data_IF_371791290041
#
_entry.id   IF_371791290041
#
_cell.length_a   1.000
_cell.length_b   1.000
_cell.length_c   1.000
_cell.angle_alpha   90.00
_cell.angle_beta   90.00
_cell.angle_gamma   90.00
#
_symmetry.space_group_name_H-M   'P 1'
#
loop_
_entity.id
_entity.type
_entity.pdbx_description
1 polymer ?
#
# COMPACT_ATOMS: atom_id res chain seq x y z
N UNK A 1 22.24 -2.44 7.75
CA UNK A 1 22.16 -2.42 6.67
C UNK A 1 20.90 -0.16 6.62
N UNK A 2 21.80 0.29 6.04
CA UNK A 2 21.44 1.86 6.28
C UNK A 2 19.98 2.30 5.97
N UNK A 3 19.87 1.87 4.48
CA UNK A 3 18.14 2.20 3.66
C UNK A 3 17.55 1.46 4.66
N UNK A 4 17.21 -0.01 4.91
CA UNK A 4 16.41 -0.74 5.16
C UNK A 4 16.16 -0.03 6.76
N UNK A 5 17.07 0.09 7.84
CA UNK A 5 16.21 0.69 8.87
C UNK A 5 16.24 2.20 9.14
N UNK A 6 16.65 2.85 7.70
CA UNK A 6 15.63 4.20 7.57
C UNK A 6 13.93 4.20 6.82
N UNK A 7 14.29 2.68 6.40
CA UNK A 7 12.62 2.65 5.88
C UNK A 7 11.72 2.36 6.99
N UNK A 8 12.11 1.75 8.38
CA UNK A 8 11.42 1.40 9.19
C UNK A 8 10.70 2.47 9.66
N UNK A 9 9.49 2.22 10.56
CA UNK A 9 8.39 3.03 10.94
C UNK A 9 7.79 2.17 12.13
N UNK A 10 8.45 2.67 13.01
CA UNK A 10 7.62 2.21 14.86
C UNK A 10 8.36 2.57 15.85
N UNK A 11 8.22 1.97 16.86
CA UNK A 11 8.93 2.18 18.33
C UNK A 11 10.53 1.64 18.33
N UNK A 12 10.92 0.88 17.11
CA UNK A 12 12.54 0.46 17.04
C UNK A 12 12.66 1.59 15.94
N UNK A 13 12.36 2.74 15.44
CA UNK A 13 12.61 3.44 14.20
C UNK A 13 14.40 3.92 15.10
N UNK A 14 15.32 3.84 14.45
CA UNK A 14 16.45 4.55 15.06
C UNK A 14 16.54 5.82 14.93
N UNK A 15 16.73 6.71 15.87
CA UNK A 15 16.52 7.70 15.90
C UNK A 15 17.37 8.68 15.17
N UNK A 16 18.50 8.49 14.32
CA UNK A 16 19.46 9.17 13.16
C UNK A 16 18.51 8.89 12.20
N UNK A 17 17.54 8.50 11.70
CA UNK A 17 16.52 8.41 10.78
C UNK A 17 15.59 9.32 10.33
N UNK A 18 15.62 10.01 12.11
CA UNK A 18 15.02 11.26 12.80
C UNK A 18 15.45 12.52 11.83
N UNK A 19 16.82 12.24 12.06
CA UNK A 19 17.88 13.34 11.51
C UNK A 19 18.14 13.22 10.24
N UNK A 20 17.85 12.15 9.82
CA UNK A 20 17.92 12.19 8.13
C UNK A 20 16.54 12.47 7.58
N UNK A 21 15.65 12.49 7.98
CA UNK A 21 14.32 12.93 7.29
C UNK A 21 14.61 14.59 7.46
N UNK A 22 14.83 15.30 8.52
CA UNK A 22 15.04 16.53 9.36
C UNK A 22 16.20 17.58 8.48
N UNK A 23 16.89 16.56 7.38
CA UNK A 23 18.29 16.61 6.89
C UNK A 23 17.92 16.82 6.12
N UNK A 24 16.94 16.34 5.14
CA UNK A 24 16.24 15.86 3.53
C UNK A 24 15.44 17.11 3.48
N UNK A 25 14.76 17.68 5.01
CA UNK A 25 13.39 18.35 4.53
C UNK A 25 14.67 19.58 4.62
N UNK A 26 15.45 19.97 5.13
CA UNK A 26 16.40 21.23 5.19
C UNK A 26 17.10 21.54 3.75
N UNK A 27 17.26 20.62 2.51
CA UNK A 27 18.19 20.72 1.66
C UNK A 27 17.31 20.42 0.62
N UNK A 28 16.74 21.59 0.15
CA UNK A 28 15.51 21.18 -0.74
C UNK A 28 15.86 22.12 -2.20
N UNK A 29 15.41 21.81 -3.49
CA UNK A 29 15.78 22.58 -4.53
C UNK A 29 14.98 23.99 -4.78
N UNK A 30 15.25 25.13 -5.38
CA UNK A 30 14.40 26.22 -5.30
C UNK A 30 13.06 25.89 -5.87
N UNK A 31 12.62 25.15 -6.51
CA UNK A 31 11.43 24.67 -6.69
C UNK A 31 10.42 24.09 -5.78
N UNK A 32 11.33 24.03 -4.74
CA UNK A 32 10.64 23.25 -3.63
C UNK A 32 10.62 24.23 -2.36
N UNK A 33 11.19 25.26 -2.77
CA UNK A 33 11.13 26.76 -1.60
C UNK A 33 9.91 26.68 -1.02
N UNK A 34 8.55 26.40 -1.32
CA UNK A 34 7.21 27.19 -1.35
C UNK A 34 6.33 25.69 -0.69
N UNK A 35 7.06 25.05 -0.45
CA UNK A 35 6.49 23.84 0.31
C UNK A 35 7.09 23.98 1.54
N UNK A 36 6.05 23.63 2.43
CA UNK A 36 5.96 24.22 4.28
C UNK A 36 6.92 22.88 4.94
N UNK A 37 8.11 23.62 5.60
CA UNK A 37 8.98 23.03 6.20
C UNK A 37 8.46 21.80 6.72
N UNK A 38 7.08 22.21 8.18
CA UNK A 38 6.35 21.33 9.18
C UNK A 38 6.13 20.16 8.36
N UNK A 39 5.44 20.09 7.18
CA UNK A 39 5.02 19.02 6.37
C UNK A 39 5.96 18.12 5.43
N UNK A 40 7.38 18.41 5.68
CA UNK A 40 8.11 17.40 4.85
C UNK A 40 8.95 16.41 5.71
N UNK A 41 8.23 15.34 5.72
CA UNK A 41 8.45 14.14 6.12
C UNK A 41 9.44 13.03 5.09
N UNK A 42 9.04 12.21 5.12
CA UNK A 42 10.13 11.03 4.67
C UNK A 42 9.60 11.47 2.87
N UNK A 43 10.74 11.56 2.61
CA UNK A 43 11.09 11.86 0.81
C UNK A 43 10.43 10.36 -0.27
N UNK A 44 10.79 9.38 0.24
CA UNK A 44 9.88 8.00 -0.31
C UNK A 44 8.01 8.14 -0.19
N UNK A 45 7.94 8.66 0.86
CA UNK A 45 6.53 8.82 1.34
C UNK A 45 5.79 10.08 0.11
N UNK A 46 6.31 11.08 -0.11
CA UNK A 46 5.59 11.93 -0.59
C UNK A 46 6.70 12.51 -2.03
N UNK A 47 5.83 13.58 -2.60
CA UNK A 47 6.16 14.09 -4.66
C UNK A 47 7.00 15.55 -4.37
N UNK A 48 7.14 15.89 -3.28
CA UNK A 48 8.07 16.93 -2.82
C UNK A 48 9.58 16.33 -3.26
N UNK A 49 10.48 17.34 -3.55
CA UNK A 49 12.08 16.83 -3.97
C UNK A 49 13.03 17.42 -2.38
N UNK A 50 14.04 16.77 -2.53
CA UNK A 50 15.21 16.84 -1.60
C UNK A 50 16.55 16.81 -2.95
N UNK A 51 17.43 17.50 -2.37
CA UNK A 51 18.99 17.45 -3.56
C UNK A 51 19.41 16.08 -3.27
N UNK A 52 19.90 14.94 -4.33
CA UNK A 52 20.48 13.81 -4.25
C UNK A 52 21.44 13.55 -5.05
N UNK A 53 22.14 15.10 -4.92
CA UNK A 53 23.58 15.08 -5.89
C UNK A 53 24.45 15.90 -4.92
N UNK A 54 25.54 16.14 -5.18
CA UNK A 54 26.85 16.57 -4.27
C UNK A 54 26.04 18.07 -3.35
N UNK A 55 25.19 18.39 -3.73
CA UNK A 55 24.63 19.45 -2.16
C UNK A 55 24.24 18.84 -0.70
N UNK A 56 23.99 17.82 -1.04
CA UNK A 56 23.43 16.70 -0.05
C UNK A 56 25.02 16.23 0.74
N UNK A 57 24.63 15.79 2.01
CA UNK A 57 25.73 15.27 2.78
C UNK A 57 25.85 13.75 2.20
N UNK A 58 27.07 13.23 2.41
CA UNK A 58 27.35 11.72 1.64
C UNK A 58 26.71 10.85 1.92
N UNK A 59 26.68 10.96 3.30
CA UNK A 59 25.93 9.62 3.74
C UNK A 59 24.62 9.67 3.25
N UNK A 60 23.69 10.86 3.33
CA UNK A 60 22.47 10.64 2.83
C UNK A 60 21.82 10.63 1.50
N UNK A 61 23.46 11.25 0.40
CA UNK A 61 23.21 10.85 -0.77
C UNK A 61 23.40 9.19 -1.29
N UNK A 62 24.22 8.28 -0.47
CA UNK A 62 24.69 6.57 -0.34
C UNK A 62 22.93 6.39 -0.58
N UNK A 63 22.65 7.10 0.31
CA UNK A 63 20.88 6.80 0.74
C UNK A 63 20.24 6.63 -0.34
N UNK A 64 19.93 7.67 -0.55
CA UNK A 64 19.46 7.60 -2.07
C UNK A 64 20.00 7.27 -3.41
N UNK A 65 21.04 6.77 -3.62
CA UNK A 65 21.71 6.39 -4.63
C UNK A 65 21.71 4.91 -4.34
N UNK A 66 21.43 4.04 -3.46
CA UNK A 66 21.12 2.75 -3.24
C UNK A 66 19.46 2.56 -3.34
N UNK A 67 18.34 3.64 -3.09
CA UNK A 67 17.07 3.81 -3.03
C UNK A 67 16.94 3.42 -4.55
N UNK A 68 17.58 4.15 -5.33
CA UNK A 68 16.94 4.34 -6.69
C UNK A 68 17.76 3.00 -7.30
N UNK A 69 19.28 2.45 -7.51
CA UNK A 69 19.84 1.00 -8.04
C UNK A 69 18.81 -0.04 -7.73
N UNK A 70 18.44 0.04 -6.67
CA UNK A 70 17.48 -1.25 -6.19
C UNK A 70 16.30 -0.70 -6.49
N UNK A 71 15.00 0.19 -7.37
CA UNK A 71 14.26 0.38 -7.75
C UNK A 71 13.31 0.72 -6.52
N UNK A 72 13.60 1.08 -5.47
CA UNK A 72 12.87 1.40 -4.37
C UNK A 72 11.38 2.62 -4.58
N UNK A 73 10.55 1.25 -4.18
CA UNK A 73 9.17 2.04 -3.93
C UNK A 73 8.04 2.20 -3.27
N UNK A 74 6.83 2.90 -3.07
CA UNK A 74 6.08 1.61 -2.01
C UNK A 74 5.00 1.41 -3.54
N UNK A 75 5.03 -0.24 -3.22
CA UNK A 75 3.97 -0.89 -3.74
C UNK A 75 3.73 -2.00 -3.16
N UNK A 76 2.41 -2.49 -3.30
CA UNK A 76 1.78 -4.06 -3.21
C UNK A 76 0.56 -4.04 -4.34
N UNK A 77 -0.34 -5.35 -3.30
CA UNK A 77 -1.64 -5.34 -4.08
C UNK A 77 -2.82 -4.89 -3.04
N UNK A 78 -2.55 -4.55 -2.19
CA UNK A 78 -3.59 -3.69 -1.04
C UNK A 78 -2.94 -3.76 0.14
N UNK A 79 -3.15 -2.46 0.93
CA UNK A 79 -2.45 -2.45 2.41
C UNK A 79 -3.84 -2.04 3.83
N UNK A 80 -3.49 -2.71 4.47
CA UNK A 80 -4.66 -2.44 5.71
C UNK A 80 -5.16 -0.59 6.08
N UNK A 81 -6.00 -0.81 6.41
CA UNK A 81 -6.32 0.86 6.37
C UNK A 81 -5.58 1.52 7.74
N UNK A 82 -5.05 0.99 8.84
CA UNK A 82 -4.55 0.97 9.63
C UNK A 82 -3.12 1.44 9.33
N UNK A 83 -2.42 1.11 7.96
CA UNK A 83 -1.27 1.16 7.31
C UNK A 83 -1.60 2.92 6.17
N UNK A 84 -2.73 2.76 5.70
CA UNK A 84 -3.07 3.91 4.32
C UNK A 84 -3.41 5.23 5.43
N UNK A 85 -3.72 5.02 6.54
CA UNK A 85 -4.11 6.24 8.07
C UNK A 85 -2.46 6.63 8.27
N UNK A 86 -1.71 6.02 8.39
CA UNK A 86 -0.37 6.51 8.67
C UNK A 86 0.23 7.26 7.60
N UNK A 87 -0.40 7.13 6.17
CA UNK A 87 0.49 7.92 5.18
C UNK A 87 0.70 9.19 5.30
N UNK A 88 1.53 10.06 4.83
CA UNK A 88 0.86 11.64 4.34
C UNK A 88 0.47 11.79 3.84
N UNK A 89 -0.33 12.75 4.24
CA UNK A 89 -1.31 13.76 3.02
C UNK A 89 -0.82 14.23 2.47
N UNK A 90 -0.15 15.28 3.00
CA UNK A 90 0.88 16.59 2.14
C UNK A 90 1.03 15.93 1.15
N UNK A 91 1.58 16.72 0.00
CA UNK A 91 2.16 15.67 -1.04
C UNK A 91 2.07 14.37 -1.53
N UNK A 92 1.42 13.74 -0.78
CA UNK A 92 1.35 11.86 -1.04
C UNK A 92 1.45 11.71 -1.94
N UNK A 93 2.65 10.67 -2.07
CA UNK A 93 3.04 10.07 -2.94
C UNK A 93 2.59 9.31 -4.43
N UNK A 94 1.36 9.03 -4.14
CA UNK A 94 0.38 8.19 -5.01
C UNK A 94 -0.51 9.13 -5.49
N UNK A 95 -1.09 9.95 -4.58
CA UNK A 95 -1.97 11.31 -5.02
C UNK A 95 -1.89 11.79 -6.30
N UNK A 96 -3.34 12.51 -6.86
CA UNK A 96 -3.34 12.79 -7.64
C UNK A 96 -2.27 14.10 -7.72
N UNK A 97 -1.43 14.56 -8.60
CA UNK A 97 -0.58 16.05 -9.21
C UNK A 97 -1.94 17.59 -8.70
N UNK A 98 -2.72 17.67 -8.49
CA UNK A 98 -3.58 18.52 -8.05
C UNK A 98 -3.46 18.55 -7.17
N UNK A 99 -3.23 17.70 -5.82
CA UNK A 99 -2.73 17.88 -4.62
C UNK A 99 -1.78 18.97 -3.71
N UNK A 100 -1.18 19.17 -5.26
CA UNK A 100 0.23 20.51 -4.79
C UNK A 100 -0.47 21.57 -4.80
N UNK A 101 -1.43 21.69 -5.35
CA UNK A 101 -2.09 23.10 -5.45
C UNK A 101 -2.98 23.44 -4.25
N UNK A 102 -3.60 22.43 -3.50
CA UNK A 102 -4.30 22.34 -2.38
C UNK A 102 -3.22 22.74 -0.88
N UNK A 103 -2.19 22.88 -1.10
CA UNK A 103 -1.67 23.52 -0.06
C UNK A 103 -1.47 24.72 0.11
N UNK A 104 -2.28 26.23 0.10
CA UNK A 104 -1.36 27.56 -0.19
C UNK A 104 -3.12 28.11 0.48
N UNK A 105 -3.98 27.04 1.09
CA UNK A 105 -5.38 28.06 1.17
C UNK A 105 -5.04 27.95 2.66
N UNK A 106 -5.76 29.86 3.07
CA UNK A 106 -6.03 29.63 4.73
C UNK A 106 -6.26 28.40 5.57
N UNK A 107 -8.02 27.82 4.87
CA UNK A 107 -7.59 26.47 5.44
C UNK A 107 -6.54 25.63 5.56
N UNK A 108 -5.89 25.36 4.34
CA UNK A 108 -4.94 24.37 4.62
C UNK A 108 -3.53 25.24 5.67
N UNK A 109 -3.46 26.29 5.68
CA UNK A 109 -2.59 26.93 6.32
C UNK A 109 -3.09 26.28 8.35
N UNK A 110 -4.67 26.61 8.42
CA UNK A 110 -5.09 26.28 9.55
C UNK A 110 -5.14 25.05 9.73
N UNK A 111 -5.18 23.79 8.90
CA UNK A 111 -4.90 22.46 8.81
C UNK A 111 -3.35 21.56 9.45
N UNK A 112 -3.02 22.60 8.99
CA UNK A 112 -1.65 22.50 9.23
C UNK A 112 -0.94 22.70 10.23
N UNK A 113 -1.35 24.11 10.64
CA UNK A 113 -0.56 24.64 12.12
C UNK A 113 -1.72 24.60 13.32
N UNK A 114 -2.85 24.53 13.10
CA UNK A 114 -3.72 24.55 14.34
C UNK A 114 -4.48 23.21 14.14
N UNK A 115 -4.64 22.83 13.73
CA UNK A 115 -5.59 21.04 13.66
C UNK A 115 -4.08 19.86 13.51
N UNK A 116 -3.24 20.52 13.20
CA UNK A 116 -1.61 19.56 13.11
C UNK A 116 -2.44 18.88 12.07
N UNK A 117 -2.81 18.23 11.55
CA UNK A 117 -2.82 17.81 10.07
C UNK A 117 -1.49 17.34 9.47
N UNK A 118 -1.43 15.82 9.77
CA UNK A 118 -0.09 15.37 9.03
C UNK A 118 -0.45 14.12 7.75
N UNK A 119 -1.35 13.56 8.19
CA UNK A 119 -1.83 11.98 8.00
C UNK A 119 -2.87 11.94 6.95
N UNK A 120 -2.89 10.92 6.29
CA UNK A 120 -4.58 10.66 5.97
C UNK A 120 -5.71 10.44 6.86
N UNK A 121 -5.13 9.70 7.80
CA UNK A 121 -6.11 9.26 8.78
C UNK A 121 -6.55 10.60 9.63
N UNK A 122 -6.15 11.48 9.95
CA UNK A 122 -5.88 13.06 10.77
C UNK A 122 -7.04 13.71 9.33
N UNK A 123 -6.93 13.49 8.43
CA UNK A 123 -7.83 14.14 6.85
C UNK A 123 -8.79 13.44 7.34
N UNK A 124 -8.78 12.40 7.00
CA UNK A 124 -10.23 11.44 7.14
C UNK A 124 -10.95 11.29 8.05
N UNK A 125 -10.45 12.11 9.49
CA UNK A 125 -11.32 12.38 10.63
C UNK A 125 -12.00 13.69 10.60
N UNK A 126 -11.35 14.39 10.33
CA UNK A 126 -11.42 15.76 9.89
C UNK A 126 -12.77 15.70 8.78
N UNK A 127 -12.73 15.11 7.41
CA UNK A 127 -13.77 14.94 6.35
C UNK A 127 -14.71 14.66 6.66
N UNK A 128 -14.40 13.79 7.69
CA UNK A 128 -16.32 12.55 8.06
C UNK A 128 -16.82 13.14 8.65
N UNK A 129 -16.11 14.76 9.39
CA UNK A 129 -17.01 15.62 10.29
C UNK A 129 -18.15 16.08 9.73
N UNK A 130 -18.16 16.22 8.48
CA UNK A 130 -19.16 17.32 6.99
C UNK A 130 -20.47 16.28 6.85
N UNK A 131 -20.36 14.78 7.03
CA UNK A 131 -21.40 13.71 7.14
C UNK A 131 -22.24 13.91 8.59
N UNK A 132 -22.05 14.50 9.80
CA UNK A 132 -22.64 15.06 11.17
C UNK A 132 -23.93 15.45 10.61
N UNK A 133 -25.06 14.73 10.88
CA UNK A 133 -26.54 15.21 10.09
C UNK A 133 -27.18 16.86 11.19
N UNK A 134 -26.27 17.27 12.23
CA UNK A 134 -26.64 18.60 12.90
C UNK A 134 -25.37 19.47 12.39
N UNK A 135 -24.41 19.00 11.74
CA UNK A 135 -23.60 20.04 10.51
C UNK A 135 -24.23 20.87 9.59
N UNK A 136 -24.51 22.19 9.47
CA UNK A 136 -24.58 22.86 8.74
C UNK A 136 -23.61 23.48 7.66
N UNK A 137 -23.98 24.16 6.43
CA UNK A 137 -22.61 24.12 5.52
C UNK A 137 -22.16 25.94 5.84
N UNK A 138 -22.32 26.57 7.15
CA UNK A 138 -21.76 27.51 7.46
C UNK A 138 -20.53 27.56 8.86
N UNK A 139 -20.10 28.56 8.67
CA UNK A 139 -18.61 28.48 9.49
C UNK A 139 -19.11 29.25 11.21
N UNK A 140 -20.12 29.13 11.14
CA UNK A 140 -20.86 29.38 12.88
C UNK A 140 -21.97 28.57 12.85
N UNK A 141 -21.64 27.14 12.13
CA UNK A 141 -22.21 26.11 12.62
C UNK A 141 -22.07 25.76 14.35
N UNK A 142 -23.03 25.23 15.02
CA UNK A 142 -23.36 25.50 16.35
C UNK A 142 -23.42 23.53 16.45
N UNK A 143 -22.81 22.38 15.53
CA UNK A 143 -22.73 21.06 15.72
C UNK A 143 -21.56 21.24 17.06
N UNK A 144 -21.80 19.59 18.07
CA UNK A 144 -20.41 19.52 18.76
C UNK A 144 -19.14 19.76 18.00
N UNK A 145 -19.28 19.30 16.55
CA UNK A 145 -18.02 19.33 15.81
C UNK A 145 -17.45 20.43 16.05
N UNK A 146 -18.25 21.15 15.43
CA UNK A 146 -17.54 22.91 15.00
C UNK A 146 -17.32 23.45 15.95
N UNK A 147 -18.32 23.12 17.26
CA UNK A 147 -17.91 23.61 18.86
C UNK A 147 -16.37 23.19 19.20
N UNK A 148 -16.13 22.06 19.28
CA UNK A 148 -14.62 21.45 19.37
C UNK A 148 -14.05 22.17 18.67
N UNK A 149 -14.00 22.37 17.59
CA UNK A 149 -12.73 22.91 16.52
C UNK A 149 -12.57 24.28 16.86
N UNK A 150 -13.53 25.01 17.04
CA UNK A 150 -13.73 26.45 17.31
C UNK A 150 -13.35 26.51 18.71
N UNK A 151 -13.12 25.76 19.80
CA UNK A 151 -12.24 25.96 21.12
C UNK A 151 -11.03 24.89 21.00
N UNK A 152 -10.84 24.11 20.39
CA UNK A 152 -9.70 23.01 20.54
C UNK A 152 -9.78 22.69 19.03
N UNK A 153 -8.49 23.32 17.96
CA UNK A 153 -7.62 23.97 18.18
C UNK A 153 -7.68 25.13 18.33
N UNK A 154 -8.74 26.09 18.02
CA UNK A 154 -8.85 27.49 17.93
C UNK A 154 -9.03 28.17 16.83
N UNK A 155 -9.94 27.13 15.57
CA UNK A 155 -10.30 27.06 14.43
C UNK A 155 -11.47 27.97 14.12
N UNK A 156 -10.81 29.11 13.64
CA UNK A 156 -12.53 30.42 13.69
C UNK A 156 -13.18 29.63 11.91
N UNK A 157 -12.83 29.10 11.17
CA UNK A 157 -13.47 28.68 10.32
C UNK A 157 -13.57 26.96 10.13
N UNK A 158 -14.54 26.34 10.91
CA UNK A 158 -14.23 24.84 10.66
C UNK A 158 -14.43 23.82 9.55
N UNK A 159 -15.98 24.93 8.65
CA UNK A 159 -16.77 24.09 7.95
C UNK A 159 -15.41 24.06 6.72
N UNK A 160 -14.84 25.20 6.56
CA UNK A 160 -13.96 25.48 5.19
C UNK A 160 -13.08 24.61 5.43
N UNK A 161 -12.05 24.48 7.21
CA UNK A 161 -10.93 23.74 7.25
C UNK A 161 -11.37 22.12 6.51
N UNK A 162 -12.82 21.59 7.51
CA UNK A 162 -13.08 20.33 6.81
C UNK A 162 -13.85 20.15 5.33
N UNK A 163 -13.76 21.08 4.75
CA UNK A 163 -14.17 20.75 2.96
C UNK A 163 -12.92 21.12 2.32
N UNK A 164 -11.76 21.45 3.04
CA UNK A 164 -10.59 21.58 2.87
C UNK A 164 -9.96 19.79 2.70
N UNK A 165 -9.67 19.48 4.08
CA UNK A 165 -9.95 18.28 4.34
C UNK A 165 -10.09 16.91 3.18
N UNK A 166 -11.20 17.12 3.13
CA UNK A 166 -12.33 16.08 2.15
C UNK A 166 -11.77 16.58 0.58
N UNK A 167 -11.37 17.85 0.51
CA UNK A 167 -10.31 18.11 -1.18
C UNK A 167 -9.27 17.52 -1.43
N UNK A 168 -8.37 17.33 -0.32
CA UNK A 168 -7.21 16.33 -0.12
C UNK A 168 -7.47 15.19 0.11
N UNK A 169 -8.18 14.50 0.77
CA UNK A 169 -8.50 13.03 0.57
C UNK A 169 -9.29 12.60 -0.53
N UNK A 170 -9.76 13.33 -1.28
CA UNK A 170 -10.34 13.19 -2.99
C UNK A 170 -9.48 13.20 -3.44
N UNK A 171 -7.80 12.94 -3.05
CA UNK A 171 -7.09 13.50 -4.10
C UNK A 171 -6.61 11.56 -4.61
N UNK A 172 -6.85 10.72 -3.43
CA UNK A 172 -6.31 9.65 -3.21
C UNK A 172 -6.72 8.86 -4.18
N UNK A 173 -6.11 8.09 -4.85
CA UNK A 173 -6.82 6.56 -5.52
C UNK A 173 -7.50 5.55 -4.51
N UNK A 174 -8.05 4.68 -4.68
CA UNK A 174 -8.87 3.91 -3.86
C UNK A 174 -8.23 2.77 -2.91
N UNK A 175 -6.76 2.47 -3.75
CA UNK A 175 -5.69 1.71 -2.86
C UNK A 175 -5.26 2.18 -1.66
N UNK A 176 -5.33 3.79 -1.84
CA UNK A 176 -4.99 4.54 -0.74
C UNK A 176 -5.60 5.15 -0.09
N UNK A 177 -7.14 5.62 -0.52
CA UNK A 177 -7.96 5.72 -0.17
C UNK A 177 -8.54 5.26 1.09
N UNK A 178 -8.40 5.40 2.82
CA UNK A 178 -8.82 4.70 3.64
C UNK A 178 -10.64 4.39 3.31
N UNK A 179 -11.69 4.95 2.69
CA UNK A 179 -12.81 5.13 2.62
C UNK A 179 -13.25 4.20 1.71
N UNK A 180 -11.90 3.80 0.79
CA UNK A 180 -12.77 2.58 -0.01
C UNK A 180 -12.85 1.44 0.83
N UNK A 181 -13.62 0.44 -0.10
CA UNK A 181 -13.91 -0.76 0.05
C UNK A 181 -12.63 -1.61 0.12
N UNK A 182 -11.93 -2.05 0.65
CA UNK A 182 -10.70 -2.42 0.52
C UNK A 182 -11.08 -4.21 1.23
N UNK A 183 -9.73 -4.83 0.47
CA UNK A 183 -9.36 -6.82 0.67
C UNK A 183 -9.95 -7.03 1.79
N UNK A 184 -9.05 -5.81 2.92
CA UNK A 184 -10.01 -6.95 4.42
C UNK A 184 -10.93 -6.38 4.94
N UNK A 185 -11.65 -5.99 4.23
CA UNK A 185 -12.93 -5.56 4.24
C UNK A 185 -14.60 -6.68 4.07
N UNK A 186 -13.51 -7.64 3.31
CA UNK A 186 -14.08 -8.47 2.79
C UNK A 186 -13.36 -10.15 2.74
N UNK A 187 -12.32 -10.32 2.74
CA UNK A 187 -11.17 -11.51 2.82
C UNK A 187 -11.37 -11.51 4.28
N UNK A 188 -11.95 -13.29 4.71
CA UNK A 188 -11.99 -13.74 6.20
C UNK A 188 -10.68 -14.41 6.11
N UNK A 189 -9.93 -14.52 7.39
CA UNK A 189 -8.71 -15.72 7.51
C UNK A 189 -9.53 -16.72 7.68
N UNK A 190 -8.66 -17.70 6.98
CA UNK A 190 -9.51 -18.71 6.53
C UNK A 190 -9.59 -19.53 8.17
N UNK A 191 -10.03 -20.20 8.28
CA UNK A 191 -10.59 -20.79 9.56
C UNK A 191 -9.87 -22.64 9.44
N UNK A 192 -8.97 -23.36 10.35
CA UNK A 192 -8.49 -24.36 10.19
C UNK A 192 -10.00 -24.99 10.78
N UNK A 193 -10.77 -25.92 9.95
CA UNK A 193 -11.74 -27.53 10.01
C UNK A 193 -10.76 -28.47 10.71
N UNK A 194 -9.82 -29.33 9.78
CA UNK A 194 -8.92 -30.49 10.22
C UNK A 194 -7.79 -29.67 10.87
N UNK A 195 -7.42 -30.62 11.73
CA UNK A 195 -6.09 -30.64 12.61
C UNK A 195 -4.83 -31.23 11.56
N UNK A 196 -5.20 -31.80 10.16
CA UNK A 196 -4.14 -32.20 9.35
C UNK A 196 -3.83 -31.50 8.09
N UNK A 197 -4.85 -30.51 7.95
CA UNK A 197 -4.85 -29.87 7.37
C UNK A 197 -4.53 -28.04 7.47
N UNK A 198 -3.23 -27.57 6.80
CA UNK A 198 -2.88 -26.34 6.55
C UNK A 198 -3.49 -25.40 5.87
N UNK A 199 -4.93 -24.63 5.75
CA UNK A 199 -5.71 -23.89 4.95
C UNK A 199 -4.62 -22.47 4.43
N UNK A 200 -4.11 -22.99 2.83
CA UNK A 200 -3.92 -21.35 2.37
C UNK A 200 -4.16 -20.33 2.84
N UNK A 201 -3.62 -19.10 3.31
CA UNK A 201 -4.05 -17.56 3.44
C UNK A 201 -3.60 -16.34 2.22
N UNK A 202 -5.13 -16.65 1.60
CA UNK A 202 -5.26 -16.06 0.09
C UNK A 202 -5.54 -14.37 0.22
N UNK A 203 -5.46 -14.39 1.53
CA UNK A 203 -5.59 -13.03 1.87
C UNK A 203 -4.27 -11.92 1.17
N UNK A 204 -4.62 -10.46 0.02
CA UNK A 204 -3.30 -9.95 -0.20
C UNK A 204 -3.28 -8.42 0.85
N UNK A 205 -4.20 -8.86 1.45
CA UNK A 205 -3.76 -7.20 2.13
C UNK A 205 -2.15 -7.11 2.98
N UNK A 206 -1.33 -6.25 2.63
CA UNK A 206 -0.49 -6.35 3.31
C UNK A 206 -0.97 -5.41 4.89
N UNK A 207 -0.15 -6.32 6.17
CA UNK A 207 -0.20 -5.46 7.32
C UNK A 207 0.86 -5.60 8.20
N UNK A 208 0.92 -4.21 9.32
CA UNK A 208 2.24 -3.99 9.77
C UNK A 208 2.03 -2.49 9.59
N UNK A 209 3.48 -2.03 9.47
CA UNK A 209 4.15 -0.57 9.80
C UNK A 209 4.10 -0.15 8.23
N UNK A 210 4.61 1.26 8.06
CA UNK A 210 4.84 1.76 6.66
C UNK A 210 5.80 1.38 6.17
N UNK A 211 6.73 0.75 7.04
CA UNK A 211 8.18 -0.19 6.21
C UNK A 211 7.50 -1.10 5.10
N UNK A 212 6.50 -2.01 5.51
CA UNK A 212 5.84 -2.91 4.78
C UNK A 212 5.30 -2.37 3.75
N UNK A 213 4.63 -1.42 3.31
CA UNK A 213 4.43 -0.71 2.20
C UNK A 213 6.22 -0.26 0.86
N UNK A 214 7.14 -0.28 1.31
CA UNK A 214 8.33 -0.22 0.33
C UNK A 214 8.83 -1.78 -0.42
N UNK A 215 8.60 -2.01 -1.43
CA UNK A 215 9.66 -2.63 -2.35
C UNK A 215 10.60 -2.42 -2.96
N UNK A 216 11.68 -3.28 -2.90
CA UNK A 216 12.93 -3.06 -4.07
C UNK A 216 13.07 -4.14 -5.34
N UNK A 217 13.74 -4.21 -5.47
CA UNK A 217 13.98 -4.87 -7.43
C UNK A 217 13.10 -4.60 -7.97
N UNK A 218 12.52 -3.38 -7.84
CA UNK A 218 11.07 -3.39 -8.42
C UNK A 218 11.95 -2.39 -10.29
N UNK A 219 10.74 -2.58 -11.35
CA UNK A 219 11.04 -2.37 -12.64
C UNK A 219 10.56 -0.68 -12.63
N UNK A 220 11.62 0.24 -13.10
CA UNK A 220 11.25 1.84 -12.77
C UNK A 220 10.16 1.63 -14.36
N UNK A 221 9.91 0.82 -15.25
CA UNK A 221 9.18 0.83 -16.74
C UNK A 221 7.75 0.85 -15.94
N UNK A 222 7.79 0.27 -14.96
CA UNK A 222 6.12 -0.44 -14.62
C UNK A 222 5.66 0.44 -14.08
N UNK A 223 4.64 1.27 -14.57
CA UNK A 223 3.55 1.75 -13.19
C UNK A 223 2.94 1.48 -12.51
N UNK A 224 2.93 1.52 -11.23
CA UNK A 224 1.97 1.29 -9.87
C UNK A 224 0.91 1.33 -10.31
N UNK A 225 0.08 -0.05 -10.68
CA UNK A 225 -1.36 -0.03 -10.58
C UNK A 225 -1.99 0.36 -8.80
N UNK A 226 -2.57 2.18 -9.00
CA UNK A 226 -3.74 2.44 -7.94
C UNK A 226 -4.73 1.79 -7.91
N UNK A 227 -5.55 0.82 -8.57
CA UNK A 227 -6.71 -0.10 -8.33
C UNK A 227 -6.41 -1.14 -7.87
N UNK A 228 -7.98 -1.77 -6.87
CA UNK A 228 -7.76 -2.74 -6.07
C UNK A 228 -8.33 -3.52 -6.97
N UNK A 229 -7.52 -4.77 -6.32
CA UNK A 229 -8.42 -6.13 -7.06
C UNK A 229 -9.86 -6.05 -6.68
N UNK A 230 -10.79 -6.71 -7.31
CA UNK A 230 -12.11 -7.15 -6.63
C UNK A 230 -12.02 -9.05 -6.84
N UNK A 231 -11.53 -9.01 -5.23
CA UNK A 231 -11.57 -10.51 -5.12
C UNK A 231 -12.83 -11.29 -4.11
N UNK A 232 -14.18 -10.55 -4.57
CA UNK A 232 -14.87 -11.09 -3.82
C UNK A 232 -15.35 -12.51 -4.73
N UNK A 233 -15.41 -13.56 -4.22
CA UNK A 233 -16.04 -14.89 -4.56
C UNK A 233 -17.31 -14.69 -4.92
N UNK A 234 -18.01 -15.09 -6.23
CA UNK A 234 -19.32 -14.68 -7.10
C UNK A 234 -19.93 -16.15 -6.15
N UNK A 235 -19.53 -17.02 -5.46
CA UNK A 235 -20.32 -18.00 -5.34
C UNK A 235 -21.01 -17.61 -4.16
N UNK A 236 -22.54 -18.04 -3.96
CA UNK A 236 -22.83 -18.67 -3.09
C UNK A 236 -22.70 -18.69 -1.68
N UNK A 237 -22.94 -18.05 -0.34
CA UNK A 237 -22.46 -18.39 0.82
C UNK A 237 -23.05 -19.78 1.15
N UNK A 238 -23.80 -21.04 0.46
CA UNK A 238 -24.38 -21.87 0.69
C UNK A 238 -24.27 -22.70 -0.13
N UNK A 239 -23.34 -22.81 -1.18
CA UNK A 239 -23.30 -23.48 -2.41
C UNK A 239 -22.15 -24.72 -2.05
N UNK A 240 -22.93 -25.41 -2.08
CA UNK A 240 -21.38 -27.29 -1.72
C UNK A 240 -20.83 -26.83 -3.13
N UNK A 241 -19.86 -26.20 -2.89
CA UNK A 241 -18.88 -26.35 -4.38
C UNK A 241 -17.83 -27.76 -4.19
N UNK A 242 -17.88 -28.63 -3.12
CA UNK A 242 -17.39 -29.50 -2.83
C UNK A 242 -15.85 -29.46 -2.56
N UNK A 243 -14.99 -30.50 -1.76
CA UNK A 243 -13.80 -29.85 -1.63
C UNK A 243 -13.09 -31.54 -2.72
N UNK A 244 -11.98 -31.04 -3.37
CA UNK A 244 -12.16 -31.83 -3.87
C UNK A 244 -9.84 -32.20 -4.06
N UNK A 245 -9.92 -33.35 -3.30
CA UNK A 245 -9.14 -33.69 -2.66
C UNK A 245 -7.74 -33.78 -4.34
N UNK A 246 -6.58 -32.89 -4.43
CA UNK A 246 -5.73 -33.06 -5.53
C UNK A 246 -4.45 -32.97 -4.94
N UNK A 247 -3.76 -34.16 -5.63
CA UNK A 247 -2.45 -34.49 -5.79
C UNK A 247 -2.09 -33.83 -6.77
N UNK A 248 -0.51 -32.65 -6.70
CA UNK A 248 0.10 -32.08 -7.81
C UNK A 248 1.57 -33.32 -7.50
N UNK A 249 2.20 -32.85 -8.49
CA UNK A 249 3.40 -33.31 -8.57
C UNK A 249 4.23 -32.80 -9.85
N UNK A 250 5.70 -32.20 -10.02
CA UNK A 250 6.23 -31.57 -10.85
C UNK A 250 7.34 -32.65 -11.21
N UNK A 251 7.93 -32.99 -12.15
CA UNK A 251 8.71 -33.84 -12.38
C UNK A 251 10.08 -33.06 -13.47
N UNK A 252 11.47 -33.49 -13.66
CA UNK A 252 12.30 -32.87 -14.33
C UNK A 252 13.21 -33.69 -15.19
N UNK A 253 13.62 -34.00 -16.19
CA UNK A 253 14.33 -34.91 -17.01
C UNK A 253 15.55 -34.46 -17.32
N UNK A 254 16.67 -34.27 -16.44
CA UNK A 254 17.91 -33.86 -16.86
C UNK A 254 18.12 -32.60 -15.94
N UNK A 255 17.25 -32.13 -15.17
CA UNK A 255 17.43 -31.00 -13.82
C UNK A 255 18.82 -30.62 -13.69
N UNK A 256 19.08 -29.34 -13.81
CA UNK A 256 20.52 -28.47 -14.32
C UNK A 256 21.33 -28.70 -15.20
N UNK A 257 20.79 -29.37 -16.02
CA UNK A 257 21.21 -29.07 -17.44
C UNK A 257 20.78 -28.25 -18.77
N UNK A 258 21.41 -27.98 -19.83
CA UNK A 258 20.57 -27.15 -20.87
C UNK A 258 19.60 -27.84 -21.36
N UNK A 259 19.68 -28.93 -21.39
CA UNK A 259 18.74 -30.09 -22.18
C UNK A 259 17.45 -30.71 -20.81
N UNK A 260 17.29 -29.66 -20.02
CA UNK A 260 15.96 -30.04 -18.70
C UNK A 260 15.09 -30.20 -19.99
N UNK A 261 14.14 -31.20 -19.33
CA UNK A 261 12.51 -30.85 -19.91
C UNK A 261 11.77 -31.13 -18.79
N UNK A 262 10.95 -30.16 -17.96
CA UNK A 262 10.10 -30.20 -17.26
C UNK A 262 8.37 -30.36 -17.42
N UNK A 263 8.01 -31.31 -16.93
CA UNK A 263 6.40 -31.54 -16.93
C UNK A 263 5.45 -31.39 -15.19
N UNK A 264 4.42 -31.33 -15.18
CA UNK A 264 3.97 -31.11 -14.20
C UNK A 264 2.40 -31.79 -14.13
N UNK A 265 2.37 -32.46 -13.01
CA UNK A 265 0.64 -33.54 -13.10
C UNK A 265 -0.16 -33.04 -11.80
N UNK A 266 -1.57 -33.36 -12.25
CA UNK A 266 -2.59 -33.75 -11.44
C UNK A 266 -3.23 -34.40 -11.11
N UNK A 267 -3.40 -35.24 -10.41
CA UNK A 267 -4.44 -36.43 -9.95
C UNK A 267 -5.36 -36.35 -8.87
N UNK A 268 -6.62 -36.75 -9.26
CA UNK A 268 -7.43 -36.40 -7.92
C UNK A 268 -7.80 -38.15 -7.51
N UNK A 269 -8.62 -38.97 -8.82
CA UNK A 269 -8.51 -40.35 -8.38
C UNK A 269 -8.03 -41.01 -9.46
N UNK A 270 -8.46 -42.58 -9.69
CA UNK A 270 -8.38 -43.27 -10.77
C UNK A 270 -9.45 -42.96 -12.06
N UNK A 271 -8.92 -42.90 -12.81
CA UNK A 271 -9.84 -42.57 -14.33
C UNK A 271 -10.66 -41.41 -14.60
N UNK A 272 -10.32 -40.18 -12.70
CA UNK A 272 -10.75 -39.44 -13.45
C UNK A 272 -10.79 -38.52 -13.89
N UNK A 273 -12.21 -37.75 -14.67
CA UNK A 273 -11.73 -37.05 -15.94
C UNK A 273 -10.80 -35.56 -16.09
N UNK A 274 -10.71 -35.33 -14.64
CA UNK A 274 -10.00 -33.70 -14.26
C UNK A 274 -8.48 -34.44 -14.27
N UNK A 275 -8.03 -35.48 -14.10
CA UNK A 275 -6.33 -36.29 -13.85
C UNK A 275 -6.43 -35.50 -15.15
N UNK A 276 -4.69 -34.38 -14.93
CA UNK A 276 -3.96 -34.23 -16.21
C UNK A 276 -2.56 -33.92 -16.28
N UNK A 277 -1.75 -33.80 -16.99
CA UNK A 277 -0.56 -33.76 -17.34
C UNK A 277 -0.01 -32.49 -18.11
N UNK A 278 1.33 -32.03 -18.15
CA UNK A 278 1.31 -30.76 -19.01
C UNK A 278 2.92 -30.62 -18.72
N UNK A 279 3.22 -30.38 -20.07
CA UNK A 279 4.72 -30.09 -20.31
C UNK A 279 5.14 -28.69 -20.39
N UNK A 280 6.23 -28.59 -19.18
CA UNK A 280 6.39 -27.09 -19.07
C UNK A 280 6.71 -26.01 -20.67
N UNK A 281 6.13 -24.61 -20.84
CA UNK A 281 6.70 -24.53 -21.93
C UNK A 281 7.66 -23.92 -21.56
N UNK A 282 9.05 -23.96 -23.08
CA UNK A 282 10.53 -23.23 -23.09
C UNK A 282 10.71 -22.39 -22.34
N UNK A 283 9.51 -21.09 -22.28
CA UNK A 283 9.85 -19.75 -22.03
C UNK A 283 9.93 -19.89 -20.35
N UNK A 284 9.87 -20.72 -19.76
CA UNK A 284 9.58 -21.48 -18.16
C UNK A 284 11.04 -21.71 -17.84
N UNK A 285 11.83 -21.92 -17.22
CA UNK A 285 13.00 -22.34 -16.52
C UNK A 285 12.56 -23.77 -16.59
N UNK A 286 13.36 -25.06 -16.78
CA UNK A 286 12.97 -26.42 -17.21
C UNK A 286 13.67 -26.90 -15.83
N UNK A 287 12.71 -26.80 -14.58
CA UNK A 287 13.48 -27.46 -13.40
C UNK A 287 12.17 -28.11 -12.62
N UNK A 288 12.55 -28.85 -11.97
CA UNK A 288 11.43 -29.78 -10.82
C UNK A 288 10.67 -28.23 -10.31
N UNK A 289 11.66 -27.53 -9.58
CA UNK A 289 10.87 -26.50 -8.78
C UNK A 289 9.49 -25.88 -9.59
N UNK A 290 10.02 -26.04 -10.99
CA UNK A 290 9.11 -24.66 -11.60
C UNK A 290 7.73 -25.82 -11.80
N UNK A 291 7.91 -27.05 -11.99
CA UNK A 291 7.02 -28.33 -12.65
C UNK A 291 6.10 -28.14 -11.38
N UNK A 292 6.43 -28.49 -9.95
CA UNK A 292 5.43 -28.18 -8.76
C UNK A 292 4.55 -26.86 -9.19
N UNK A 293 5.08 -25.69 -9.20
CA UNK A 293 4.80 -24.81 -9.34
C UNK A 293 3.47 -24.39 -10.29
N UNK A 294 3.76 -25.05 -11.42
CA UNK A 294 3.01 -25.44 -12.00
C UNK A 294 1.73 -26.40 -12.59
N UNK A 295 2.10 -27.43 -11.75
CA UNK A 295 1.30 -28.41 -11.10
C UNK A 295 0.03 -27.87 -9.86
N UNK A 296 0.56 -27.07 -8.74
CA UNK A 296 -0.10 -26.09 -7.97
C UNK A 296 -0.95 -25.40 -9.00
N UNK A 297 -0.86 -24.25 -9.87
CA UNK A 297 -1.40 -23.81 -10.75
C UNK A 297 -2.79 -24.37 -11.68
N UNK A 298 -2.05 -25.66 -12.12
CA UNK A 298 -3.23 -26.49 -12.79
C UNK A 298 -4.39 -26.90 -11.73
N UNK A 299 -4.09 -27.38 -10.50
CA UNK A 299 -4.91 -27.94 -10.09
C UNK A 299 -5.83 -26.35 -9.39
N UNK A 300 -5.06 -25.55 -8.83
CA UNK A 300 -6.17 -24.37 -8.92
C UNK A 300 -7.26 -24.05 -9.91
N UNK A 301 -6.56 -24.23 -11.22
CA UNK A 301 -8.19 -23.82 -12.36
C UNK A 301 -8.88 -25.04 -12.84
N UNK A 302 -8.98 -25.66 -11.43
CA UNK A 302 -10.08 -26.87 -11.51
C UNK A 302 -10.93 -26.43 -10.61
N UNK A 303 -10.56 -25.27 -9.80
CA UNK A 303 -11.60 -25.05 -8.53
C UNK A 303 -12.41 -23.75 -10.07
N UNK A 304 -11.70 -23.03 -10.30
CA UNK A 304 -12.62 -21.88 -11.35
C UNK A 304 -13.79 -22.26 -12.45
#
# INVERSE_FOLDING_TARGET
>A
MWLKSYLSFGPDRPIWASFADALFALRVPCSERNVDPDIRQNIFLQTWNTYTNNMQTPDLKILTDTAKKFGLRIEGMAFSRSIIRQMPIWYHKEADSIIRTLNHTQASQCLKKNHAVRTVGDTETLANMLQNDQHTMENNCNCECCTHLRTNPHCEHPHSCMKQALKLINTLPPKWDPRSILPEDYQKKPQRTDPDWIPFDARITTNGSLADVFRIFTDSSVIPINTLPDLRRQVPENADTGNIIVATDGSCYNNGEDNARAGAGIYVSPDHQMNRSAKLPLYIGQSNQNGEIVAAKLAAELAD
#
